data_IF_868794107378
#
_entry.id   IF_868794107378
#
_cell.length_a   1.000
_cell.length_b   1.000
_cell.length_c   1.000
_cell.angle_alpha   90.00
_cell.angle_beta   90.00
_cell.angle_gamma   90.00
#
_symmetry.space_group_name_H-M   'P 1'
#
loop_
_entity.id
_entity.type
_entity.pdbx_description
1 polymer ?
#
# COMPACT_ATOMS: atom_id res chain seq x y z
N UNK A 1 -0.33 11.49 -9.79
CA UNK A 1 -0.50 10.12 -9.09
C UNK A 1 -1.91 9.74 -8.56
N UNK A 2 -2.29 11.06 -7.71
CA UNK A 2 -3.39 10.31 -7.02
C UNK A 2 -4.69 10.00 -8.00
N UNK A 3 -4.80 10.23 -8.48
CA UNK A 3 -5.65 9.82 -9.92
C UNK A 3 -5.71 8.16 -10.38
N UNK A 4 -4.52 7.78 -10.92
CA UNK A 4 -3.62 6.30 -11.03
C UNK A 4 -4.38 5.87 -9.59
N UNK A 5 -3.98 5.93 -8.43
CA UNK A 5 -3.75 5.41 -7.15
C UNK A 5 -5.38 5.29 -7.00
N UNK A 6 -6.26 6.03 -6.93
CA UNK A 6 -7.45 5.70 -7.10
C UNK A 6 -8.27 4.90 -7.96
N UNK A 7 -8.00 4.62 -9.33
CA UNK A 7 -8.58 3.64 -10.72
C UNK A 7 -7.94 2.78 -10.18
N UNK A 8 -6.22 2.11 -9.44
CA UNK A 8 -5.89 1.01 -9.05
C UNK A 8 -7.16 0.41 -8.02
N UNK A 9 -7.07 0.98 -6.63
CA UNK A 9 -7.73 0.32 -6.14
C UNK A 9 -9.12 0.50 -6.18
N UNK A 10 -10.21 1.35 -6.79
CA UNK A 10 -11.27 0.99 -7.55
C UNK A 10 -11.41 -0.56 -8.16
N UNK A 11 -10.32 -0.70 -8.99
CA UNK A 11 -10.22 -2.20 -9.84
C UNK A 11 -9.81 -3.29 -8.81
N UNK A 12 -9.03 -3.21 -8.02
CA UNK A 12 -8.87 -3.58 -6.74
C UNK A 12 -10.10 -4.64 -5.87
N UNK A 13 -10.87 -3.33 -5.38
CA UNK A 13 -12.24 -3.30 -4.92
C UNK A 13 -13.05 -4.09 -6.07
N UNK A 14 -13.18 -3.80 -7.05
CA UNK A 14 -14.74 -4.74 -8.26
C UNK A 14 -13.84 -5.66 -8.67
N UNK A 15 -12.49 -6.32 -8.36
CA UNK A 15 -11.88 -7.79 -8.71
C UNK A 15 -12.46 -8.11 -7.60
N UNK A 16 -12.05 -8.09 -6.10
CA UNK A 16 -12.93 -8.53 -5.52
C UNK A 16 -14.32 -9.16 -4.75
N UNK A 17 -15.21 -7.94 -5.75
CA UNK A 17 -16.47 -8.04 -6.01
C UNK A 17 -16.71 -9.27 -6.64
N UNK A 18 -16.24 -9.22 -7.52
CA UNK A 18 -16.60 -9.87 -9.04
C UNK A 18 -15.55 -11.58 -8.56
N UNK A 19 -15.05 -11.77 -7.90
CA UNK A 19 -14.46 -13.03 -7.86
C UNK A 19 -14.37 -14.13 -6.38
N UNK A 20 -15.00 -12.85 -5.07
CA UNK A 20 -15.14 -13.29 -3.96
C UNK A 20 -13.22 -13.03 -3.09
N UNK A 21 -12.77 -12.36 -3.75
CA UNK A 21 -11.21 -12.49 -3.73
C UNK A 21 -10.22 -11.25 -3.49
N UNK A 22 -10.18 -10.39 -2.82
CA UNK A 22 -9.20 -9.35 -2.68
C UNK A 22 -7.43 -9.96 -3.43
N UNK A 23 -7.23 -8.75 -4.42
CA UNK A 23 -6.19 -9.44 -5.45
C UNK A 23 -5.07 -8.64 -4.39
N UNK A 24 -3.47 -9.42 -4.55
CA UNK A 24 -2.32 -8.91 -4.25
C UNK A 24 -2.12 -7.78 -4.48
N UNK A 25 -1.88 -7.09 -3.80
CA UNK A 25 -1.51 -5.26 -4.12
C UNK A 25 0.25 -5.09 -4.22
N UNK A 26 0.57 -4.74 -5.38
CA UNK A 26 1.94 -4.15 -4.98
C UNK A 26 2.04 -2.82 -5.51
N UNK A 27 2.19 -2.13 -5.04
CA UNK A 27 2.25 -0.24 -4.93
C UNK A 27 3.66 0.22 -4.89
N UNK A 28 4.45 0.10 -5.91
CA UNK A 28 6.08 1.18 -6.14
C UNK A 28 5.93 2.97 -5.52
N UNK A 29 6.99 2.54 -4.84
CA UNK A 29 6.63 4.26 -4.48
C UNK A 29 5.21 4.97 -3.96
N UNK A 30 4.67 4.16 -3.55
CA UNK A 30 3.00 4.94 -3.00
C UNK A 30 3.03 6.13 -2.24
N UNK A 31 3.77 5.77 -1.40
CA UNK A 31 4.00 7.12 -0.37
C UNK A 31 4.56 8.54 -0.98
N UNK A 32 5.13 8.26 -1.81
CA UNK A 32 6.69 9.30 -2.05
C UNK A 32 5.17 10.23 -2.81
N UNK A 33 5.49 11.81 -2.45
CA UNK A 33 4.70 12.78 -2.89
C UNK A 33 2.66 13.00 -2.31
N UNK A 34 3.16 12.19 -1.05
CA UNK A 34 1.17 11.95 -0.51
C UNK A 34 1.79 12.95 0.81
N UNK A 35 1.10 13.65 1.16
CA UNK A 35 1.05 14.74 2.57
C UNK A 35 0.39 13.40 3.31
N UNK A 36 0.94 14.11 5.18
CA UNK A 36 0.78 12.61 6.06
C UNK A 36 -0.86 12.55 6.01
N UNK A 37 -1.96 12.94 5.92
CA UNK A 37 -3.45 12.91 5.62
C UNK A 37 -3.61 11.83 4.61
N UNK A 38 -3.07 12.18 3.47
CA UNK A 38 -2.97 11.26 2.27
C UNK A 38 -2.55 10.15 2.48
N UNK A 39 -1.62 10.02 3.38
CA UNK A 39 -1.05 8.69 3.36
C UNK A 39 -1.86 7.60 4.60
N UNK A 40 -2.01 8.24 5.48
CA UNK A 40 -3.09 8.10 6.37
C UNK A 40 -4.23 7.09 5.55
N UNK A 41 -4.96 7.79 4.97
CA UNK A 41 -6.19 7.81 4.13
C UNK A 41 -5.47 6.99 2.86
N UNK A 42 -4.94 6.91 2.44
CA UNK A 42 -4.42 5.44 1.37
C UNK A 42 -4.07 4.27 2.09
N UNK A 43 -3.97 3.93 3.59
CA UNK A 43 -3.28 3.26 4.05
C UNK A 43 -4.84 3.07 4.29
N UNK A 44 -5.98 3.62 5.40
CA UNK A 44 -6.67 2.50 4.94
C UNK A 44 -7.68 2.00 4.22
N UNK A 45 -7.54 2.61 2.99
CA UNK A 45 -8.27 2.62 1.61
C UNK A 45 -7.80 0.95 1.56
N UNK A 46 -6.28 1.06 1.66
CA UNK A 46 -5.74 -0.31 1.42
C UNK A 46 -6.15 -1.57 2.37
N UNK A 47 -5.92 -1.33 3.86
CA UNK A 47 -6.48 -2.39 4.69
C UNK A 47 -7.99 -2.46 4.46
N UNK A 48 -8.88 -1.54 4.40
CA UNK A 48 -10.08 -2.12 3.96
C UNK A 48 -10.45 -2.46 3.05
N UNK A 49 -9.64 -3.30 1.85
CA UNK A 49 -9.78 -3.74 0.75
C UNK A 49 -10.02 -5.27 1.21
N UNK A 50 -9.14 -5.90 2.27
CA UNK A 50 -9.36 -7.03 3.10
C UNK A 50 -8.50 -8.29 2.45
N UNK A 51 -7.28 -7.04 1.28
CA UNK A 51 -6.49 -7.98 1.01
C UNK A 51 -4.77 -8.01 1.28
N UNK A 52 -3.98 -8.80 0.54
CA UNK A 52 -2.57 -8.39 1.14
C UNK A 52 -1.71 -7.40 0.20
N UNK A 53 -1.14 -6.71 0.79
CA UNK A 53 -0.30 -5.36 0.02
C UNK A 53 0.77 -4.97 0.67
N UNK A 54 1.77 -5.55 -0.59
CA UNK A 54 3.24 -5.34 -0.73
C UNK A 54 3.49 -3.53 -1.33
N UNK A 55 4.32 -2.59 -0.58
CA UNK A 55 4.64 -1.28 -0.52
C UNK A 55 6.08 -1.01 -0.32
N UNK A 56 6.15 -0.37 -1.55
CA UNK A 56 7.90 0.10 -1.29
C UNK A 56 7.85 1.69 -1.29
N UNK A 57 9.37 1.84 -0.53
CA UNK A 57 9.27 3.34 -0.23
C UNK A 57 10.94 3.19 0.70
N UNK A 58 11.71 4.53 -0.22
CA UNK A 58 13.10 4.82 0.29
C UNK A 58 13.02 5.25 2.00
N UNK A 59 12.13 5.48 2.19
CA UNK A 59 11.87 6.53 4.03
C UNK A 59 10.77 5.63 5.14
N UNK A 60 11.04 5.57 5.68
CA UNK A 60 10.65 4.67 6.64
C UNK A 60 9.18 5.21 7.64
N UNK A 61 9.68 6.93 7.82
CA UNK A 61 8.36 7.65 7.62
C UNK A 61 7.42 7.77 7.28
N UNK A 62 7.68 7.73 5.95
CA UNK A 62 6.39 7.85 5.43
C UNK A 62 5.01 6.48 5.30
N UNK A 63 5.44 5.72 6.01
CA UNK A 63 4.89 4.36 6.76
C UNK A 63 3.96 4.54 8.08
N UNK A 64 4.73 5.22 8.69
CA UNK A 64 4.52 5.28 10.09
C UNK A 64 2.78 5.51 10.49
N UNK A 65 2.24 5.99 9.86
CA UNK A 65 0.77 5.64 9.75
C UNK A 65 0.26 4.25 9.79
N UNK A 66 0.74 3.18 9.12
CA UNK A 66 0.43 2.04 8.97
C UNK A 66 0.51 1.52 10.50
N UNK A 67 1.28 2.10 11.77
CA UNK A 67 2.36 1.85 12.96
C UNK A 67 2.21 -0.49 12.84
N UNK A 68 1.14 -1.04 13.72
CA UNK A 68 1.36 -2.45 13.86
C UNK A 68 0.48 -3.13 12.58
N UNK A 69 0.26 -2.06 11.88
CA UNK A 69 -0.39 -3.21 10.65
C UNK A 69 0.20 -3.75 9.74
N UNK A 70 1.55 -3.15 10.08
CA UNK A 70 2.33 -3.45 8.88
C UNK A 70 3.76 -4.23 9.01
N UNK A 71 4.26 -5.04 8.73
CA UNK A 71 5.72 -5.66 8.60
C UNK A 71 6.66 -4.75 7.67
N UNK A 72 7.58 -4.62 8.45
CA UNK A 72 8.46 -3.45 7.53
C UNK A 72 9.74 -4.50 7.34
N UNK A 73 9.98 -4.66 6.05
CA UNK A 73 11.05 -5.17 5.76
C UNK A 73 12.49 -4.46 5.10
N UNK A 74 14.07 -4.36 5.15
CA UNK A 74 14.76 -3.20 4.91
C UNK A 74 15.38 -3.89 3.61
N UNK A 75 16.01 -3.87 2.31
CA UNK A 75 16.28 -4.39 1.29
C UNK A 75 17.60 -3.44 0.77
N UNK A 76 18.61 -3.93 0.66
CA UNK A 76 19.44 -3.56 0.66
C UNK A 76 20.65 -4.79 0.40
N UNK A 77 21.64 -4.52 -1.04
CA UNK A 77 22.31 -5.27 -1.89
C UNK A 77 21.89 -6.53 -2.36
N UNK A 78 20.76 -6.61 -2.82
CA UNK A 78 19.75 -7.29 -3.32
C UNK A 78 19.07 -8.44 -1.83
N UNK A 79 19.31 -8.14 -0.83
CA UNK A 79 18.33 -8.96 -0.05
C UNK A 79 17.79 -8.15 0.97
N UNK A 80 16.86 -9.25 1.73
CA UNK A 80 16.26 -8.63 2.38
C UNK A 80 16.45 -9.14 3.79
N UNK A 81 16.02 -8.10 4.41
CA UNK A 81 15.87 -8.00 6.13
C UNK A 81 14.81 -7.34 6.64
N UNK A 82 14.46 -8.22 7.90
CA UNK A 82 13.21 -7.76 8.79
C UNK A 82 13.94 -6.86 9.90
#
# INVERSE_FOLDING_TARGET
KALLVGLVLAHARLVGNLTGHAPILLLDEIAAHLDENRRAALFDLIDGLGGQAFMTGTDRSMFSALGDRAQVFTVADGRVFE
#
